data_IF_236379119187
#
_entry.id   IF_236379119187
#
_cell.length_a   1.000
_cell.length_b   1.000
_cell.length_c   1.000
_cell.angle_alpha   90.00
_cell.angle_beta   90.00
_cell.angle_gamma   90.00
#
_symmetry.space_group_name_H-M   'P 1'
#
loop_
_entity.id
_entity.type
_entity.pdbx_description
1 polymer ?
#
# COMPACT_ATOMS: atom_id res chain seq x y z
N UNK A 1 -11.49 -3.52 9.53
CA UNK A 1 -11.92 -2.43 9.04
C UNK A 1 -10.96 -1.69 8.72
N UNK A 2 -11.10 -0.92 7.53
CA UNK A 2 -10.34 -0.10 6.83
C UNK A 2 -9.98 1.17 7.67
N UNK A 3 -8.51 1.09 7.84
CA UNK A 3 -7.39 2.22 9.04
C UNK A 3 -7.77 3.51 8.67
N UNK A 4 -8.41 3.69 7.74
CA UNK A 4 -8.79 5.21 7.19
C UNK A 4 -10.67 5.43 7.62
N UNK A 5 -10.92 6.73 7.33
CA UNK A 5 -12.51 7.30 7.43
C UNK A 5 -13.09 6.59 5.65
N UNK A 6 -14.56 7.20 5.72
CA UNK A 6 -14.83 7.36 4.09
C UNK A 6 -14.37 8.82 4.02
N UNK A 7 -14.65 9.92 4.89
CA UNK A 7 -13.91 11.23 4.47
C UNK A 7 -12.90 11.44 4.07
N UNK A 8 -11.55 10.58 4.18
CA UNK A 8 -10.34 10.76 4.40
C UNK A 8 -9.95 9.94 3.12
N UNK A 9 -10.58 9.34 2.37
CA UNK A 9 -10.25 8.61 1.01
C UNK A 9 -9.51 9.35 -0.17
N UNK A 10 -8.57 8.84 -0.57
CA UNK A 10 -8.53 9.59 -1.47
C UNK A 10 -8.74 9.06 -3.13
N UNK A 11 -9.51 8.77 -3.05
CA UNK A 11 -9.86 7.21 -4.27
C UNK A 11 -11.58 7.74 -4.40
N UNK A 12 -12.33 7.81 -5.15
CA UNK A 12 -13.83 8.02 -5.38
C UNK A 12 -14.36 7.38 -6.35
N UNK A 13 -13.51 6.82 -7.28
CA UNK A 13 -14.03 6.57 -8.63
C UNK A 13 -14.77 4.94 -8.23
N UNK A 14 -14.04 4.15 -7.86
CA UNK A 14 -14.66 2.84 -6.83
C UNK A 14 -15.62 2.40 -6.53
N UNK A 15 -16.71 3.65 -6.26
CA UNK A 15 -18.14 3.19 -5.66
C UNK A 15 -19.11 3.44 -7.01
N UNK A 16 -18.72 4.02 -8.04
CA UNK A 16 -19.16 3.78 -9.40
C UNK A 16 -19.08 2.38 -10.04
N UNK A 17 -17.51 2.04 -9.85
CA UNK A 17 -16.73 0.94 -10.42
C UNK A 17 -17.50 -0.31 -9.65
N UNK A 18 -17.70 -0.14 -8.74
CA UNK A 18 -18.66 -1.20 -7.76
C UNK A 18 -20.11 -1.87 -8.05
N UNK A 19 -20.59 -0.68 -8.92
CA UNK A 19 -21.90 -0.94 -9.05
C UNK A 19 -22.24 -1.33 -10.27
N UNK A 20 -20.72 -1.45 -11.32
CA UNK A 20 -21.24 -1.82 -12.71
C UNK A 20 -20.72 -3.45 -13.18
N UNK A 21 -21.73 -4.15 -13.41
CA UNK A 21 -21.77 -5.49 -13.64
C UNK A 21 -20.63 -6.01 -14.24
N UNK A 22 -20.01 -5.18 -15.11
CA UNK A 22 -18.44 -5.56 -16.21
C UNK A 22 -17.48 -4.73 -15.76
N UNK A 23 -17.34 -4.21 -14.67
CA UNK A 23 -15.97 -3.22 -14.36
C UNK A 23 -15.21 -4.45 -13.82
N UNK A 24 -13.70 -3.68 -14.46
CA UNK A 24 -12.59 -4.05 -13.88
C UNK A 24 -11.94 -3.36 -12.71
N UNK A 25 -10.79 -3.45 -12.37
CA UNK A 25 -10.29 -2.94 -11.18
C UNK A 25 -9.61 -1.71 -12.33
N UNK A 26 -9.60 -0.43 -11.85
CA UNK A 26 -8.82 0.94 -12.14
C UNK A 26 -6.74 0.52 -12.59
N UNK A 27 -6.28 0.41 -13.96
CA UNK A 27 -4.93 0.12 -13.97
C UNK A 27 -4.66 -1.71 -14.06
N UNK A 28 -5.90 -2.23 -14.00
CA UNK A 28 -5.66 -3.77 -14.19
C UNK A 28 -7.14 -4.11 -15.05
N UNK A 29 -6.76 -3.84 -16.69
CA UNK A 29 -7.67 -4.44 -16.88
C UNK A 29 -7.97 -5.79 -17.22
N UNK A 30 -7.08 -6.75 -17.00
CA UNK A 30 -7.58 -7.96 -16.75
C UNK A 30 -8.23 -8.69 -15.58
N UNK A 31 -8.11 -7.94 -14.51
CA UNK A 31 -8.82 -8.47 -12.95
C UNK A 31 -10.41 -7.53 -13.41
N UNK A 32 -11.39 -8.32 -13.54
CA UNK A 32 -12.71 -8.39 -13.42
C UNK A 32 -13.02 -7.96 -11.53
N UNK A 33 -13.86 -7.04 -11.95
CA UNK A 33 -14.07 -6.71 -9.95
C UNK A 33 -15.02 -7.45 -9.61
N UNK A 34 -15.90 -8.70 -10.11
CA UNK A 34 -17.25 -9.22 -9.55
C UNK A 34 -16.34 -11.06 -9.66
N UNK A 35 -14.94 -11.07 -10.30
CA UNK A 35 -14.50 -12.46 -10.38
C UNK A 35 -13.57 -12.98 -8.58
N UNK A 36 -14.60 -13.13 -7.76
CA UNK A 36 -14.14 -13.21 -7.00
C UNK A 36 -12.58 -14.01 -6.22
N UNK A 37 -12.79 -15.77 -6.92
CA UNK A 37 -11.29 -15.84 -7.23
C UNK A 37 -10.50 -15.67 -7.66
N UNK A 38 -10.52 -14.91 -8.91
CA UNK A 38 -9.19 -13.80 -9.59
C UNK A 38 -8.96 -12.41 -8.84
N UNK A 39 -9.93 -12.09 -8.16
CA UNK A 39 -9.26 -10.95 -7.30
C UNK A 39 -8.73 -11.51 -6.22
N UNK A 40 -9.25 -12.71 -5.56
CA UNK A 40 -8.50 -13.19 -4.35
C UNK A 40 -6.75 -13.13 -4.97
N UNK A 41 -6.36 -13.96 -6.06
CA UNK A 41 -5.47 -14.37 -6.35
C UNK A 41 -4.50 -13.11 -7.00
N UNK A 42 -5.13 -12.14 -7.36
CA UNK A 42 -4.73 -10.83 -7.74
C UNK A 42 -4.43 -9.99 -6.03
N UNK A 43 -5.08 -9.70 -5.48
CA UNK A 43 -4.95 -9.15 -3.89
C UNK A 43 -3.24 -10.10 -3.56
N UNK A 44 -3.40 -11.42 -3.23
CA UNK A 44 -2.33 -12.42 -2.67
C UNK A 44 -1.18 -11.63 -3.42
N UNK A 45 -1.14 -11.53 -5.13
CA UNK A 45 0.28 -11.57 -5.95
C UNK A 45 0.46 -9.93 -5.26
N UNK A 46 -0.31 -8.82 -5.45
CA UNK A 46 0.01 -7.55 -4.93
C UNK A 46 0.62 -6.97 -3.95
N UNK A 47 -0.35 -7.67 -2.83
CA UNK A 47 -0.12 -7.58 -1.11
C UNK A 47 0.63 -8.21 -0.57
N UNK A 48 0.64 -9.54 -0.72
CA UNK A 48 1.36 -11.08 -0.11
C UNK A 48 2.15 -11.06 -0.61
N UNK A 49 3.26 -12.01 0.23
CA UNK A 49 4.19 -12.54 -0.59
C UNK A 49 4.49 -13.10 0.96
N UNK A 50 4.12 -14.84 0.44
CA UNK A 50 4.15 -16.32 1.66
C UNK A 50 5.92 -16.18 1.86
N UNK A 51 6.68 -16.07 1.05
CA UNK A 51 8.37 -16.49 1.34
C UNK A 51 8.61 -15.32 2.37
N UNK A 52 8.13 -13.94 2.26
CA UNK A 52 8.97 -12.93 2.99
C UNK A 52 8.58 -12.97 4.58
N UNK A 53 6.84 -13.39 4.44
CA UNK A 53 6.15 -14.03 5.91
C UNK A 53 6.98 -15.10 6.64
N UNK A 54 7.17 -16.18 5.54
CA UNK A 54 8.08 -17.11 6.42
C UNK A 54 9.59 -16.46 6.78
N UNK A 55 9.92 -16.08 6.40
CA UNK A 55 11.07 -15.17 6.42
C UNK A 55 11.46 -14.41 7.53
N UNK A 56 9.88 -13.44 7.83
CA UNK A 56 9.91 -12.09 8.68
C UNK A 56 10.68 -12.77 10.10
N UNK A 57 10.78 -13.87 10.77
CA UNK A 57 10.88 -13.79 11.95
C UNK A 57 12.47 -13.86 11.69
N UNK A 58 13.06 -14.09 10.70
CA UNK A 58 14.83 -14.12 10.47
C UNK A 58 15.56 -13.14 10.09
N UNK A 59 14.56 -12.09 9.97
CA UNK A 59 15.03 -10.83 8.92
C UNK A 59 15.59 -9.92 9.67
N UNK A 60 15.34 -9.87 10.86
CA UNK A 60 15.80 -9.56 12.11
C UNK A 60 17.27 -9.39 12.64
N UNK A 61 17.98 -10.37 12.01
CA UNK A 61 19.03 -10.27 12.19
C UNK A 61 20.06 -9.47 11.29
N UNK A 62 19.24 -9.28 9.92
CA UNK A 62 19.63 -7.98 8.87
C UNK A 62 19.32 -6.91 8.52
N UNK A 63 17.90 -6.32 9.45
CA UNK A 63 17.72 -5.05 9.80
C UNK A 63 16.82 -5.05 11.04
N UNK A 64 16.68 -3.78 11.85
CA UNK A 64 16.20 -3.66 13.01
C UNK A 64 14.77 -3.22 12.47
N UNK A 65 13.91 -4.33 12.97
CA UNK A 65 11.97 -4.28 12.46
C UNK A 65 11.46 -3.28 13.36
N UNK A 66 12.06 -2.28 12.60
CA UNK A 66 11.34 -1.17 13.67
C UNK A 66 10.72 -0.04 11.86
N UNK A 67 9.43 0.18 11.91
CA UNK A 67 9.41 0.60 10.98
C UNK A 67 9.87 2.20 11.00
N UNK A 68 10.19 3.05 12.04
CA UNK A 68 11.05 4.23 12.45
C UNK A 68 12.15 3.91 11.66
N UNK A 69 12.55 2.92 11.33
CA UNK A 69 13.77 3.07 10.72
C UNK A 69 13.65 3.30 9.01
N UNK A 70 12.12 3.51 8.63
CA UNK A 70 11.78 3.93 7.07
C UNK A 70 12.36 5.17 6.94
N UNK A 71 13.22 5.95 6.17
CA UNK A 71 13.89 6.90 5.88
C UNK A 71 12.81 7.74 5.20
N UNK A 72 12.68 8.62 5.40
CA UNK A 72 11.78 9.61 4.05
C UNK A 72 12.33 9.96 3.13
N UNK A 73 11.24 10.16 1.44
CA UNK A 73 12.11 10.23 0.49
C UNK A 73 13.06 10.60 0.52
N UNK A 74 13.07 12.33 0.75
CA UNK A 74 14.07 13.11 0.87
C UNK A 74 15.74 12.37 1.33
N UNK A 75 15.60 12.08 2.90
CA UNK A 75 16.27 11.20 3.45
C UNK A 75 17.12 10.54 2.34
N UNK A 76 16.53 9.65 1.85
CA UNK A 76 17.12 8.34 0.86
C UNK A 76 17.54 9.08 -0.14
N UNK A 77 17.57 10.31 -0.79
CA UNK A 77 17.98 11.09 -2.03
C UNK A 77 19.28 11.31 -0.80
N UNK A 78 19.07 12.03 1.01
CA UNK A 78 20.83 12.46 0.78
C UNK A 78 21.62 11.16 1.41
N UNK A 79 21.03 10.15 1.63
CA UNK A 79 21.16 9.38 1.59
C UNK A 79 22.44 8.66 0.50
N UNK A 80 22.13 9.25 -0.50
CA UNK A 80 22.64 9.17 -2.15
C UNK A 80 21.75 7.69 -2.55
N UNK A 81 21.16 7.76 -2.55
CA UNK A 81 20.57 6.28 -2.84
C UNK A 81 19.26 6.58 -3.99
N UNK A 82 19.32 6.55 -4.84
CA UNK A 82 18.53 6.52 -6.40
C UNK A 82 17.00 5.63 -5.99
N UNK A 83 15.91 6.44 -6.07
CA UNK A 83 14.52 5.77 -5.75
C UNK A 83 13.94 5.24 -6.86
N UNK A 84 14.43 3.45 -7.14
CA UNK A 84 13.81 2.82 -8.33
C UNK A 84 12.19 2.29 -7.90
N UNK A 85 11.30 2.54 -9.54
CA UNK A 85 10.12 1.92 -9.04
C UNK A 85 10.25 0.43 -9.20
N UNK A 86 9.35 -0.14 -8.52
CA UNK A 86 8.77 -1.75 -8.53
C UNK A 86 7.49 -2.18 -8.22
N UNK A 87 6.81 -2.79 -8.92
CA UNK A 87 5.97 -3.71 -9.09
C UNK A 87 5.89 -4.90 -7.92
N UNK A 88 6.90 -5.81 -8.05
CA UNK A 88 7.01 -6.54 -7.26
C UNK A 88 6.76 -6.21 -5.79
N UNK A 89 6.27 -6.85 -4.95
CA UNK A 89 6.11 -6.10 -3.68
C UNK A 89 7.17 -6.99 -2.92
N UNK A 90 7.87 -7.91 -3.13
CA UNK A 90 9.09 -8.54 -2.57
C UNK A 90 9.93 -7.44 -2.21
N UNK A 91 9.99 -6.49 -3.61
CA UNK A 91 11.40 -5.31 -3.11
C UNK A 91 10.72 -3.92 -2.84
N UNK A 92 10.06 -3.97 -2.40
CA UNK A 92 9.00 -2.86 -1.87
C UNK A 92 9.64 -2.49 -0.07
N UNK A 93 11.30 -1.29 -0.02
CA UNK A 93 11.95 -1.02 0.48
C UNK A 93 12.95 -1.80 0.36
N UNK A 94 13.15 -2.58 0.08
CA UNK A 94 14.82 -3.36 -0.14
C UNK A 94 15.89 -2.50 -1.04
N UNK A 95 17.07 -2.33 -0.10
CA UNK A 95 18.57 -1.75 -0.61
C UNK A 95 19.30 -2.73 -1.58
N UNK A 96 19.88 -2.17 -2.18
CA UNK A 96 21.01 -2.54 -3.12
C UNK A 96 21.30 -1.73 -3.51
N UNK A 97 23.20 -1.74 -3.14
CA UNK A 97 24.28 -0.32 -3.40
C UNK A 97 23.21 0.89 -3.12
N UNK A 98 23.46 1.90 -3.93
CA UNK A 98 23.30 3.04 -4.38
C UNK A 98 21.28 3.20 -4.53
N UNK A 99 21.03 1.95 -4.10
CA UNK A 99 18.81 1.85 -4.82
C UNK A 99 18.65 1.33 -3.68
N UNK A 100 17.33 2.44 -3.91
CA UNK A 100 15.83 1.71 -3.02
C UNK A 100 14.77 1.11 -4.05
N UNK A 101 13.94 0.21 -4.12
CA UNK A 101 12.98 -0.02 -4.99
C UNK A 101 11.72 0.41 -4.22
N UNK A 102 10.82 1.11 -4.22
CA UNK A 102 9.66 1.34 -3.98
C UNK A 102 8.36 1.10 -5.04
N UNK A 103 7.58 0.38 -4.15
CA UNK A 103 6.30 -0.28 -5.27
C UNK A 103 5.36 1.22 -5.01
N UNK A 104 5.06 1.47 -6.00
CA UNK A 104 4.01 2.39 -6.12
C UNK A 104 2.64 2.09 -5.38
N UNK A 105 2.07 3.17 -4.50
CA UNK A 105 0.77 3.23 -3.85
C UNK A 105 -0.51 3.02 -4.91
N UNK A 106 -0.81 1.52 -4.99
CA UNK A 106 -2.24 1.66 -5.74
C UNK A 106 -3.36 1.94 -5.43
N UNK A 107 -3.91 2.77 -6.42
CA UNK A 107 -5.18 3.86 -6.56
C UNK A 107 -5.96 2.84 -5.67
N UNK A 108 -6.53 1.78 -5.80
CA UNK A 108 -7.48 0.75 -5.24
C UNK A 108 -7.54 0.94 -3.32
N UNK A 109 -5.85 1.06 -2.94
CA UNK A 109 -6.09 0.87 -1.45
C UNK A 109 -6.45 2.29 -0.85
N UNK A 110 -6.28 3.29 -2.09
CA UNK A 110 -6.88 4.61 -1.60
C UNK A 110 -9.05 4.93 -1.39
N UNK A 111 -9.39 3.33 -1.04
CA UNK A 111 -10.79 3.92 -1.80
C UNK A 111 -11.37 2.83 -0.59
N UNK A 112 -12.80 3.86 0.45
CA UNK A 112 -13.03 2.73 1.12
C UNK A 112 -13.71 1.50 0.73
N UNK A 113 -14.41 1.83 -0.36
CA UNK A 113 -15.39 0.93 -1.07
C UNK A 113 -14.80 -0.24 -1.06
N UNK A 114 -13.12 0.00 -1.74
CA UNK A 114 -12.20 -1.47 -1.97
C UNK A 114 -12.48 -1.88 -0.72
N UNK A 115 -11.72 -1.76 0.10
CA UNK A 115 -11.14 -2.14 1.52
C UNK A 115 -12.96 -3.05 2.05
N UNK A 116 -13.78 -2.02 2.38
CA UNK A 116 -15.33 -2.84 2.75
C UNK A 116 -15.35 -4.37 1.82
N UNK A 117 -15.28 -4.09 0.22
CA UNK A 117 -15.76 -5.47 -0.76
C UNK A 117 -14.80 -6.20 -0.33
N UNK A 118 -13.01 -6.07 -0.18
CA UNK A 118 -12.43 -7.36 -0.41
C UNK A 118 -11.25 -7.31 0.74
N UNK A 119 -11.28 -6.36 1.79
CA UNK A 119 -10.10 -6.77 2.80
C UNK A 119 -10.99 -6.82 4.29
N UNK A 120 -12.05 -6.49 4.37
CA UNK A 120 -12.69 -6.51 5.59
C UNK A 120 -13.25 -7.78 5.87
N UNK A 121 -12.84 -8.34 7.49
CA UNK A 121 -13.04 -9.61 7.61
C UNK A 121 -15.24 -9.42 7.94
N UNK A 122 -15.80 -10.31 7.50
CA UNK A 122 -17.26 -10.53 7.46
C UNK A 122 -18.20 -10.44 6.31
N UNK A 123 -17.27 -10.01 5.35
CA UNK A 123 -18.14 -10.26 3.71
C UNK A 123 -17.81 -11.28 3.06
N UNK A 124 -19.70 -11.60 2.98
CA UNK A 124 -19.72 -13.11 3.02
C UNK A 124 -19.07 -13.92 0.95
N UNK A 125 -18.12 -13.70 1.28
CA UNK A 125 -17.78 -14.11 -0.33
C UNK A 125 -16.02 -14.64 -0.04
N UNK A 126 -15.33 -14.42 1.51
CA UNK A 126 -14.45 -15.39 1.29
C UNK A 126 -13.64 -15.60 2.99
N UNK A 127 -13.64 -16.57 3.15
CA UNK A 127 -13.00 -17.38 4.60
C UNK A 127 -11.72 -16.93 5.39
N UNK A 128 -11.26 -17.02 6.07
CA UNK A 128 -9.70 -17.19 6.53
C UNK A 128 -8.77 -16.18 6.17
N UNK A 129 -9.22 -16.03 4.97
CA UNK A 129 -7.63 -15.38 4.58
C UNK A 129 -7.49 -14.10 4.68
N UNK A 130 -8.79 -13.23 5.18
CA UNK A 130 -9.24 -12.51 4.65
C UNK A 130 -7.97 -10.87 5.64
N UNK A 131 -7.90 -11.66 6.53
CA UNK A 131 -6.87 -10.68 7.59
C UNK A 131 -5.50 -10.25 7.55
N UNK A 132 -5.29 -11.67 6.53
CA UNK A 132 -3.86 -11.21 6.70
C UNK A 132 -3.65 -10.27 5.46
N UNK A 133 -4.38 -10.04 4.42
CA UNK A 133 -4.45 -9.66 3.07
C UNK A 133 -4.72 -8.15 3.92
N UNK A 134 -5.84 -7.99 5.00
CA UNK A 134 -5.82 -6.57 4.98
C UNK A 134 -4.94 -6.14 6.04
N UNK A 135 -4.21 -6.39 6.88
CA UNK A 135 -3.16 -6.88 7.91
C UNK A 135 -1.69 -6.14 6.74
N UNK A 136 -1.27 -6.71 5.95
CA UNK A 136 -0.88 -6.71 4.79
C UNK A 136 -1.03 -5.21 4.14
N UNK A 137 -2.17 -5.35 3.77
CA UNK A 137 -2.32 -3.69 3.10
C UNK A 137 -2.33 -2.40 3.98
N UNK A 138 -2.91 -2.84 5.34
CA UNK A 138 -2.61 -1.62 6.51
C UNK A 138 -0.99 -1.45 6.61
N UNK A 139 -0.21 -2.72 6.65
CA UNK A 139 1.52 -2.44 6.71
C UNK A 139 1.61 -1.65 5.45
N UNK A 140 1.33 -2.05 4.22
CA UNK A 140 2.00 -0.69 2.88
C UNK A 140 1.36 0.43 3.20
N UNK A 141 -0.14 1.11 3.77
CA UNK A 141 -0.10 2.28 3.85
C UNK A 141 0.56 2.37 4.75
N UNK A 142 0.80 2.15 6.04
CA UNK A 142 2.08 2.39 6.84
C UNK A 142 3.17 2.96 6.32
N UNK A 143 3.93 2.31 5.11
CA UNK A 143 5.17 2.39 4.84
C UNK A 143 5.48 3.87 4.26
N UNK A 144 4.24 4.36 2.99
CA UNK A 144 3.91 5.72 2.48
C UNK A 144 3.81 6.44 4.10
N UNK A 145 3.01 6.30 5.37
CA UNK A 145 3.41 7.12 6.50
C UNK A 145 4.76 7.75 6.35
N UNK A 146 5.83 6.68 6.47
CA UNK A 146 7.17 6.76 6.70
C UNK A 146 7.77 7.50 5.95
N UNK A 147 7.75 7.00 4.66
CA UNK A 147 8.10 7.69 3.41
C UNK A 147 7.93 9.13 2.99
N UNK A 148 6.55 9.74 3.55
CA UNK A 148 6.14 10.92 3.24
C UNK A 148 5.88 11.92 4.14
N UNK A 149 6.82 12.73 4.80
CA UNK A 149 6.82 13.04 6.24
C UNK A 149 6.61 14.35 6.19
N UNK A 150 7.13 15.19 5.06
CA UNK A 150 7.10 16.42 4.53
C UNK A 150 6.47 16.24 3.46
N UNK A 151 6.09 17.92 2.79
CA UNK A 151 5.84 18.31 1.79
C UNK A 151 6.39 18.15 0.63
N UNK A 152 7.92 17.98 0.90
CA UNK A 152 9.37 17.91 -0.18
C UNK A 152 8.80 16.22 -0.56
N UNK A 153 9.10 15.60 0.33
CA UNK A 153 8.55 13.94 0.08
C UNK A 153 7.82 14.06 -0.93
N UNK A 154 6.09 14.59 -0.56
CA UNK A 154 5.12 14.43 -1.48
C UNK A 154 5.39 14.69 -2.69
N UNK A 155 6.38 15.51 -3.04
CA UNK A 155 6.37 16.03 -4.22
C UNK A 155 7.79 15.29 -5.01
N UNK A 156 8.60 14.77 -4.09
CA UNK A 156 9.43 13.58 -4.99
C UNK A 156 8.15 12.28 -5.46
N UNK A 157 7.38 11.95 -4.11
CA UNK A 157 6.55 10.99 -4.96
C UNK A 157 5.66 11.23 -6.00
N UNK A 158 4.95 12.95 -6.36
CA UNK A 158 4.53 12.59 -7.69
C UNK A 158 5.56 13.36 -8.90
N UNK A 159 6.53 13.09 -8.59
CA UNK A 159 7.75 13.46 -10.04
C UNK A 159 7.03 12.13 -11.13
N UNK A 160 7.36 12.71 -12.21
CA UNK A 160 7.12 12.36 -13.85
C UNK A 160 7.96 10.62 -13.98
N UNK A 161 8.70 10.15 -13.40
CA UNK A 161 9.89 9.16 -13.25
C UNK A 161 9.48 8.23 -11.81
N UNK A 162 8.63 8.43 -11.21
CA UNK A 162 8.74 7.93 -9.63
C UNK A 162 7.04 7.74 -9.64
N UNK A 163 6.14 8.30 -10.09
CA UNK A 163 4.81 8.40 -9.81
C UNK A 163 4.12 7.53 -8.57
N UNK A 164 4.80 7.75 -7.75
CA UNK A 164 4.74 6.84 -6.50
C UNK A 164 3.56 7.08 -5.70
N UNK A 165 3.00 8.05 -5.53
CA UNK A 165 1.55 9.18 -5.28
C UNK A 165 0.82 9.05 -6.60
N UNK A 166 -0.81 8.79 -7.06
CA UNK A 166 -1.69 9.38 -8.00
C UNK A 166 -1.09 11.13 -8.34
N UNK A 167 -1.35 11.90 -9.21
CA UNK A 167 -1.02 13.18 -9.39
C UNK A 167 -2.15 13.93 -9.26
N UNK A 168 -3.34 13.39 -9.09
CA UNK A 168 -4.60 14.14 -9.06
C UNK A 168 -5.04 14.42 -7.59
N UNK A 169 -4.00 13.93 -6.06
CA UNK A 169 -4.06 13.85 -4.85
C UNK A 169 -3.33 15.33 -4.84
N UNK A 170 -3.87 16.11 -3.62
CA UNK A 170 -3.04 17.20 -3.16
C UNK A 170 -2.36 16.92 -2.08
N UNK A 171 -1.72 18.16 -1.73
CA UNK A 171 -1.14 17.64 0.12
C UNK A 171 -2.22 17.84 1.16
N UNK A 172 -2.98 18.71 0.94
CA UNK A 172 -3.75 19.05 2.01
C UNK A 172 -4.34 17.64 2.38
N UNK A 173 -5.00 17.12 1.76
CA UNK A 173 -6.16 15.48 1.68
C UNK A 173 -5.16 14.58 1.81
N UNK A 174 -3.93 14.37 1.21
CA UNK A 174 -2.94 13.19 1.84
C UNK A 174 -2.93 13.60 3.25
N UNK A 175 -2.33 14.47 3.71
CA UNK A 175 -2.30 14.97 5.24
C UNK A 175 -3.41 14.34 6.06
N UNK A 176 -4.47 14.89 5.37
CA UNK A 176 -5.88 14.23 5.75
C UNK A 176 -5.98 12.43 6.19
N UNK A 177 -5.69 11.94 5.01
CA UNK A 177 -5.25 10.64 4.75
C UNK A 177 -4.12 9.92 5.77
N UNK A 178 -3.16 10.33 5.31
CA UNK A 178 -2.08 9.74 6.83
C UNK A 178 -1.97 9.85 8.21
N UNK A 179 -2.93 10.92 8.72
CA UNK A 179 -3.41 11.84 9.88
C UNK A 179 -4.13 10.52 10.50
N UNK A 180 -5.30 9.95 9.73
CA UNK A 180 -5.65 8.77 10.31
C UNK A 180 -4.88 7.28 9.84
N UNK A 181 -3.58 7.43 9.35
CA UNK A 181 -2.36 6.65 9.68
C UNK A 181 -2.02 6.48 10.94
N UNK A 182 -2.21 7.28 11.61
CA UNK A 182 -1.25 7.39 12.86
C UNK A 182 -1.04 6.35 14.15
N UNK A 183 -2.35 6.08 13.93
CA UNK A 183 -2.67 4.89 15.37
C UNK A 183 -2.44 3.77 14.82
N UNK A 184 -1.74 3.21 13.97
CA UNK A 184 -1.45 1.96 13.27
C UNK A 184 -0.28 1.54 13.81
N UNK A 185 -0.49 0.52 14.88
CA UNK A 185 0.76 -0.15 15.33
C UNK A 185 1.34 -1.34 15.15
N UNK A 186 2.69 -1.61 15.24
CA UNK A 186 3.39 -2.71 14.65
C UNK A 186 2.80 -3.67 14.83
N UNK A 187 1.84 -4.31 16.09
CA UNK A 187 1.01 -5.23 16.58
C UNK A 187 -0.44 -5.86 14.83
N UNK A 188 -0.96 -4.64 14.81
CA UNK A 188 -1.76 -4.85 13.50
C UNK A 188 -1.79 -4.58 12.26
N UNK A 189 -0.51 -4.57 11.34
CA UNK A 189 -0.02 -4.67 10.50
C UNK A 189 1.16 -6.27 10.09
N UNK A 190 0.87 -6.54 9.30
CA UNK A 190 2.03 -7.84 8.39
C UNK A 190 3.31 -7.71 9.33
N UNK A 191 4.26 -8.90 9.87
CA UNK A 191 5.01 -9.01 10.41
C UNK A 191 6.49 -8.69 9.49
N UNK A 192 5.89 -8.15 8.40
CA UNK A 192 7.33 -8.19 7.24
C UNK A 192 7.37 -6.34 7.14
#
# INVERSE_FOLDING_TARGET
MASFSKEAELAHDYELIAKAPTATVPGYPLVKWNDSPRMKQFLKQELWCGDLEAMAPRLWIMTTFSSANINPLHRQRVKGREIVVTEEPRLHLVWIHNRIFVKPLPRYLLSQAFWKMFLEEGTSRAGYSQSNLCRAATGFLRTYRYLIQHESDFHIAQQDDLRLIPKDIDWPSFCRFISELSHIDDTVVSKR
#
